data_IF_737780676053
#
_entry.id   IF_737780676053
#
_cell.length_a   1.000
_cell.length_b   1.000
_cell.length_c   1.000
_cell.angle_alpha   90.00
_cell.angle_beta   90.00
_cell.angle_gamma   90.00
#
_symmetry.space_group_name_H-M   'P 1'
#
loop_
_entity.id
_entity.type
_entity.pdbx_description
1 polymer ?
#
# COMPACT_ATOMS: atom_id res chain seq x y z
N UNK A 1 8.43 -2.47 -15.86
CA UNK A 1 9.25 -1.75 -14.88
C UNK A 1 9.84 -2.92 -13.95
N UNK A 2 11.21 -2.86 -13.92
CA UNK A 2 11.81 -3.72 -13.24
C UNK A 2 11.39 -3.42 -11.37
N UNK A 3 10.91 -3.69 -10.86
CA UNK A 3 10.45 -3.56 -9.78
C UNK A 3 11.20 -4.40 -8.13
N UNK A 4 11.93 -3.54 -7.87
CA UNK A 4 13.08 -4.01 -6.61
C UNK A 4 12.13 -4.35 -5.47
N UNK A 5 12.58 -5.52 -4.98
CA UNK A 5 11.71 -5.98 -3.75
C UNK A 5 12.60 -5.39 -2.40
N UNK A 6 13.47 -4.65 -2.74
CA UNK A 6 14.16 -4.10 -1.51
C UNK A 6 13.41 -2.29 -1.61
N UNK A 7 13.05 -1.61 -2.57
CA UNK A 7 12.57 -0.42 -2.88
C UNK A 7 11.06 -0.71 -2.57
N UNK A 8 10.46 -1.69 -2.44
CA UNK A 8 8.80 -1.82 -2.06
C UNK A 8 8.86 -1.81 -0.22
N UNK A 9 9.72 -2.89 0.13
CA UNK A 9 10.41 -2.80 1.28
C UNK A 9 10.34 -1.12 1.82
N UNK A 10 11.51 -0.26 1.69
CA UNK A 10 11.74 1.11 1.69
C UNK A 10 10.30 1.86 1.98
N UNK A 11 9.96 1.67 0.96
CA UNK A 11 8.28 2.39 0.70
C UNK A 11 7.10 1.93 1.77
N UNK A 12 7.14 0.99 2.06
CA UNK A 12 6.20 0.87 3.12
C UNK A 12 6.53 1.07 4.19
N UNK A 13 7.99 1.31 4.38
CA UNK A 13 8.73 1.76 5.86
C UNK A 13 8.33 3.40 5.96
N UNK A 14 8.70 4.15 4.92
CA UNK A 14 8.98 5.56 5.06
C UNK A 14 7.15 5.79 5.01
N UNK A 15 6.48 5.03 4.43
CA UNK A 15 4.88 5.54 4.39
C UNK A 15 4.17 4.88 6.32
N UNK A 16 5.32 4.32 6.42
CA UNK A 16 4.97 3.47 7.98
C UNK A 16 3.91 2.70 7.94
N UNK A 17 3.53 1.65 6.54
CA UNK A 17 2.42 1.04 5.73
C UNK A 17 2.85 -0.70 6.50
N UNK A 18 1.78 -1.41 6.92
CA UNK A 18 2.68 -3.14 6.98
C UNK A 18 2.68 -3.68 5.55
N UNK A 19 2.89 -4.94 5.20
CA UNK A 19 3.25 -5.46 3.48
C UNK A 19 1.58 -5.68 3.26
N UNK A 20 0.55 -5.66 3.74
CA UNK A 20 -0.49 -6.20 3.39
C UNK A 20 -1.59 -4.53 3.63
N UNK A 21 -1.23 -4.28 2.68
CA UNK A 21 -2.37 -2.56 2.21
C UNK A 21 -2.95 -2.31 0.85
N UNK A 22 -4.12 -1.90 1.22
CA UNK A 22 -4.60 -1.76 -0.45
C UNK A 22 -4.12 -0.61 -0.80
N UNK A 23 -4.31 -0.11 -2.05
CA UNK A 23 -4.18 1.39 -2.48
C UNK A 23 -4.88 2.15 -1.73
N UNK A 24 -6.02 2.23 -1.45
CA UNK A 24 -6.06 3.41 -0.83
C UNK A 24 -6.30 3.65 0.65
N UNK A 25 -5.98 2.53 1.15
CA UNK A 25 -4.85 3.08 2.48
C UNK A 25 -3.69 3.48 2.28
N UNK A 26 -2.56 3.46 1.09
CA UNK A 26 -1.60 3.72 0.95
C UNK A 26 -2.06 5.14 0.41
N UNK A 27 -3.03 5.19 0.24
CA UNK A 27 -3.14 6.93 -0.45
C UNK A 27 -3.67 7.43 0.89
N UNK A 28 -4.45 7.24 1.53
CA UNK A 28 -4.84 7.56 2.91
C UNK A 28 -3.50 8.33 3.80
N UNK A 29 -2.79 7.35 3.99
CA UNK A 29 -1.72 7.12 4.52
C UNK A 29 -0.58 8.50 4.06
N UNK A 30 -0.48 8.73 2.41
CA UNK A 30 0.35 9.24 2.09
C UNK A 30 -0.13 11.15 2.33
N UNK A 31 -1.66 11.20 1.94
CA UNK A 31 -2.30 12.22 2.77
C UNK A 31 -1.85 13.08 4.04
N UNK A 32 -1.94 11.85 5.11
CA UNK A 32 -1.35 12.34 6.66
C UNK A 32 -0.26 12.54 6.83
N UNK A 33 0.63 11.83 6.04
CA UNK A 33 1.88 12.27 6.47
C UNK A 33 2.42 13.50 5.39
N UNK A 34 2.14 13.85 4.28
CA UNK A 34 1.98 15.63 3.57
C UNK A 34 1.54 16.23 4.74
N UNK A 35 0.07 16.23 5.13
CA UNK A 35 -0.44 17.12 6.01
C UNK A 35 0.15 17.28 7.18
N UNK A 36 1.29 16.51 7.75
CA UNK A 36 1.98 16.09 9.07
C UNK A 36 3.11 17.20 8.59
N UNK A 37 3.72 16.85 7.90
CA UNK A 37 5.23 17.80 6.87
C UNK A 37 4.69 18.70 6.15
N UNK A 38 4.45 18.98 5.80
CA UNK A 38 3.77 20.30 5.38
C UNK A 38 3.56 21.46 6.26
N UNK A 39 3.49 21.18 6.91
CA UNK A 39 3.09 22.41 8.25
C UNK A 39 4.17 22.64 8.57
N UNK A 40 5.34 22.21 8.48
CA UNK A 40 7.04 22.07 8.54
C UNK A 40 7.55 23.45 7.41
N UNK A 41 8.11 24.53 8.00
CA UNK A 41 8.33 25.22 6.65
C UNK A 41 9.95 25.03 5.90
N UNK A 42 9.92 23.90 4.52
CA UNK A 42 10.19 24.52 3.70
C UNK A 42 10.10 23.32 2.64
N UNK A 43 9.89 23.38 1.59
CA UNK A 43 9.77 22.57 0.61
C UNK A 43 10.89 21.82 0.28
N UNK A 44 12.48 21.72 0.01
CA UNK A 44 12.99 20.60 -0.01
C UNK A 44 13.12 19.68 1.65
N UNK A 45 11.94 19.64 2.40
CA UNK A 45 12.69 18.78 3.10
C UNK A 45 12.86 17.35 2.75
N UNK A 46 13.84 17.15 2.73
CA UNK A 46 14.52 15.55 2.56
C UNK A 46 12.73 14.36 2.58
N UNK A 47 12.15 14.56 3.68
CA UNK A 47 11.56 13.96 4.06
C UNK A 47 9.86 13.32 3.08
N UNK A 48 9.69 15.09 2.60
CA UNK A 48 8.50 14.94 1.75
C UNK A 48 8.90 14.50 0.49
N UNK A 49 10.06 14.62 0.16
CA UNK A 49 10.37 13.72 -1.39
C UNK A 49 10.88 12.58 -1.03
N UNK A 50 10.77 11.97 0.11
CA UNK A 50 10.93 10.37 0.30
C UNK A 50 9.87 10.01 0.57
N UNK A 51 8.58 10.87 1.17
CA UNK A 51 7.09 10.19 1.22
C UNK A 51 6.59 10.19 -0.32
N UNK A 52 6.87 11.17 -1.23
CA UNK A 52 6.58 11.04 -2.31
C UNK A 52 6.77 10.21 -3.44
N UNK A 53 8.52 10.41 -3.21
CA UNK A 53 9.25 9.11 -4.02
C UNK A 53 8.53 7.50 -3.65
N UNK A 54 8.18 7.08 -2.36
CA UNK A 54 7.42 5.98 -1.63
C UNK A 54 6.16 5.62 -2.17
N UNK A 55 5.31 6.90 -2.15
CA UNK A 55 3.78 7.21 -2.68
C UNK A 55 3.62 6.59 -4.44
N UNK A 56 4.74 6.95 -4.60
CA UNK A 56 4.46 6.61 -6.90
C UNK A 56 5.10 5.41 -6.47
N UNK A 57 5.90 4.90 -6.27
CA UNK A 57 6.38 3.91 -6.04
C UNK A 57 5.15 2.89 -6.11
N UNK A 58 4.76 2.35 -4.82
CA UNK A 58 3.95 1.70 -4.38
C UNK A 58 2.81 2.06 -5.44
N UNK A 59 2.75 2.69 -5.68
CA UNK A 59 1.28 3.79 -6.31
C UNK A 59 1.22 2.55 -7.83
N UNK A 60 2.61 3.20 -8.21
CA UNK A 60 2.88 1.99 -9.61
C UNK A 60 3.07 0.59 -9.83
N UNK A 61 3.68 0.55 -8.63
CA UNK A 61 3.32 -1.45 -8.45
C UNK A 61 1.65 -1.64 -8.20
N UNK A 62 1.04 -1.26 -7.08
CA UNK A 62 -0.58 -1.50 -7.52
C UNK A 62 -1.03 -1.61 -8.53
N UNK A 63 -1.13 -0.49 -9.77
CA UNK A 63 -1.80 0.01 -10.48
C UNK A 63 -1.04 -1.22 -11.81
N UNK A 64 0.05 -1.90 -11.77
CA UNK A 64 0.47 -2.78 -12.46
C UNK A 64 -0.07 -4.06 -12.06
N UNK A 65 -0.45 -4.28 -10.95
CA UNK A 65 -0.60 -4.75 -10.27
C UNK A 65 -1.73 -5.98 -11.22
N UNK A 66 -1.35 -7.28 -11.68
CA UNK A 66 -2.39 -8.11 -12.66
C UNK A 66 -3.79 -9.34 -11.25
N UNK A 67 -4.88 -8.90 -11.47
CA UNK A 67 -6.00 -9.41 -10.96
C UNK A 67 -6.25 -10.59 -11.78
N UNK A 68 -6.50 -11.77 -10.97
CA UNK A 68 -7.02 -12.79 -11.05
C UNK A 68 -8.58 -13.00 -10.63
N UNK A 69 -9.85 -13.04 -11.64
CA UNK A 69 -11.23 -13.25 -11.04
C UNK A 69 -11.40 -14.34 -10.49
N UNK A 70 -10.36 -15.63 -10.03
CA UNK A 70 -10.66 -17.05 -9.95
C UNK A 70 -10.59 -16.93 -8.18
N UNK A 71 -11.67 -18.18 -7.74
CA UNK A 71 -12.01 -18.55 -6.55
C UNK A 71 -11.15 -18.38 -5.89
N UNK A 72 -9.61 -19.08 -5.87
CA UNK A 72 -8.21 -19.13 -5.40
C UNK A 72 -7.96 -17.88 -5.46
N UNK A 73 -7.71 -16.64 -5.77
CA UNK A 73 -7.49 -15.43 -5.73
C UNK A 73 -8.73 -14.85 -4.61
N UNK A 74 -9.94 -14.64 -4.71
CA UNK A 74 -10.66 -14.40 -3.62
C UNK A 74 -10.57 -15.15 -2.59
N UNK A 75 -10.04 -16.27 -2.09
CA UNK A 75 -10.18 -16.29 -0.76
C UNK A 75 -9.32 -16.15 -0.15
N UNK A 76 -7.81 -16.11 -0.78
CA UNK A 76 -6.30 -15.47 -0.47
C UNK A 76 -7.02 -13.84 0.05
N UNK A 77 -7.89 -12.78 -0.92
CA UNK A 77 -8.33 -11.93 -0.60
C UNK A 77 -9.37 -11.59 0.76
N UNK A 78 -10.16 -12.54 0.57
CA UNK A 78 -11.10 -12.34 1.99
C UNK A 78 -10.93 -13.92 2.76
N UNK A 79 -10.29 -14.36 3.22
CA UNK A 79 -9.99 -15.86 4.03
C UNK A 79 -11.29 -16.21 4.84
N UNK A 80 -11.78 -15.14 5.55
CA UNK A 80 -12.92 -15.40 6.80
C UNK A 80 -14.13 -15.61 5.87
N UNK A 81 -14.16 -15.58 4.55
CA UNK A 81 -16.10 -15.70 4.53
C UNK A 81 -16.25 -16.90 4.36
N UNK A 82 -15.40 -18.05 4.29
CA UNK A 82 -15.38 -19.57 3.99
C UNK A 82 -15.83 -19.92 5.03
N UNK A 83 -15.79 -19.72 6.32
CA UNK A 83 -16.09 -20.36 7.44
C UNK A 83 -17.64 -20.48 7.79
N UNK A 84 -18.51 -19.47 6.75
CA UNK A 84 -19.77 -19.59 6.91
C UNK A 84 -20.55 -20.32 6.10
N UNK A 85 -19.92 -21.93 5.48
CA UNK A 85 -20.53 -22.69 5.16
C UNK A 85 -20.08 -24.05 5.93
N UNK A 86 -19.24 -24.48 6.66
CA UNK A 86 -18.75 -25.37 7.23
C UNK A 86 -19.75 -25.08 8.58
N UNK A 87 -20.29 -24.92 9.25
CA UNK A 87 -21.31 -25.21 10.47
C UNK A 87 -23.27 -25.08 10.34
N UNK A 88 -22.91 -25.52 8.84
CA UNK A 88 -25.15 -25.77 9.03
C UNK A 88 -24.82 -27.11 9.08
N UNK A 89 -25.23 -27.08 10.34
CA UNK A 89 -26.00 -28.40 10.82
C UNK A 89 -27.68 -28.22 10.34
#
# INVERSE_FOLDING_TARGET
MEVDLNRLHWALEVLNLPPFVSINEIHQRYLKLVKKYHSDVNQKDSKIVQINEAYDLLKNYAKNYRFSFDESEFQKQFPKREHANRFKF
#
